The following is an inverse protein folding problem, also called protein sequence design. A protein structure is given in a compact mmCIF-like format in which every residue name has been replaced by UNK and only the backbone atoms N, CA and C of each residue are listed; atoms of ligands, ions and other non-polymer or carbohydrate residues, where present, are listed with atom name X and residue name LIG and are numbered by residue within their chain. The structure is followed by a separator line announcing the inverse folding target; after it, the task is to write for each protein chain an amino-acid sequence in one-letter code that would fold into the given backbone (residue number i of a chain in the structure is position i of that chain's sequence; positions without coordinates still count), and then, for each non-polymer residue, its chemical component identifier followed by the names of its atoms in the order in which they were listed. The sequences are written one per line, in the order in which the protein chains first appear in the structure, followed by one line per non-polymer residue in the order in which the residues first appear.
data_IF_657223217538
#
_entry.id   IF_657223217538
#
_cell.length_a   1.000
_cell.length_b   1.000
_cell.length_c   1.000
_cell.angle_alpha   90.00
_cell.angle_beta   90.00
_cell.angle_gamma   90.00
#
_symmetry.space_group_name_H-M   'P 1'
#
loop_
_entity.id
_entity.type
_entity.pdbx_description
1 polymer ?
#
# COMPACT_ATOMS: atom_id res chain seq x y z
N UNK A 1 -6.15 3.23 24.40
CA UNK A 1 -4.89 3.85 23.79
C UNK A 1 -5.18 2.89 22.43
N UNK A 2 -5.64 1.83 21.99
CA UNK A 2 -5.57 1.30 20.51
C UNK A 2 -6.47 1.76 19.67
N UNK A 3 -7.06 2.43 20.01
CA UNK A 3 -8.50 3.21 19.60
C UNK A 3 -8.36 4.30 18.39
N UNK A 4 -6.79 5.01 18.87
CA UNK A 4 -6.49 5.71 17.74
C UNK A 4 -6.29 6.08 16.55
N UNK A 5 -5.46 4.55 16.50
CA UNK A 5 -5.33 4.06 15.20
C UNK A 5 -5.99 4.41 13.78
N UNK A 6 -5.34 5.33 13.10
CA UNK A 6 -5.82 5.09 11.84
C UNK A 6 -6.65 4.10 10.86
N UNK A 7 -5.50 2.92 11.00
CA UNK A 7 -6.05 1.58 10.12
C UNK A 7 -6.69 0.88 11.27
N UNK A 8 -7.79 1.03 12.33
CA UNK A 8 -8.69 0.01 12.98
C UNK A 8 -10.04 0.86 12.40
N UNK A 9 -9.97 2.60 12.58
CA UNK A 9 -10.85 2.79 12.10
C UNK A 9 -11.39 2.78 11.10
N UNK A 10 -10.63 2.29 9.81
CA UNK A 10 -10.99 2.23 8.44
C UNK A 10 -11.37 0.91 8.53
N UNK A 11 -11.17 -0.17 9.21
CA UNK A 11 -11.65 -1.84 8.93
C UNK A 11 -13.20 -1.50 9.88
N UNK A 12 -13.68 -0.51 10.59
CA UNK A 12 -14.72 -0.31 10.81
C UNK A 12 -15.52 0.11 10.55
N UNK A 13 -15.17 1.43 9.78
CA UNK A 13 -16.20 1.45 8.61
C UNK A 13 -16.44 0.92 7.41
N UNK A 14 -15.32 0.41 6.89
CA UNK A 14 -15.51 -0.98 6.02
C UNK A 14 -16.76 -1.59 6.38
N UNK A 15 -16.92 -1.77 7.56
CA UNK A 15 -17.79 -3.13 8.29
C UNK A 15 -19.48 -2.20 8.42
N UNK A 16 -18.97 -1.14 8.41
CA UNK A 16 -20.33 -0.40 9.39
C UNK A 16 -21.25 0.38 7.45
N UNK A 17 -20.20 -0.05 6.44
CA UNK A 17 -20.55 0.48 5.49
C UNK A 17 -21.54 -0.76 4.33
N UNK A 18 -21.37 -2.08 5.51
CA UNK A 18 -22.59 -2.51 4.83
C UNK A 18 -24.07 -2.66 5.34
N UNK A 19 -25.05 -2.54 4.03
CA UNK A 19 -26.55 -2.76 4.58
C UNK A 19 -26.55 -3.96 5.11
N UNK A 20 -27.17 -4.66 6.20
CA UNK A 20 -27.72 -5.52 6.84
C UNK A 20 -28.91 -5.69 6.38
N UNK A 21 -29.79 -6.99 6.09
CA UNK A 21 -29.71 -8.41 6.18
C UNK A 21 -28.84 -8.52 4.91
N UNK A 22 -28.19 -9.63 4.49
CA UNK A 22 -27.74 -10.66 5.33
C UNK A 22 -26.52 -10.28 6.54
N UNK A 23 -25.79 -10.50 7.69
CA UNK A 23 -25.34 -10.25 8.87
C UNK A 23 -23.60 -10.08 8.07
N UNK A 24 -23.00 -8.72 8.75
CA UNK A 24 -21.51 -8.53 7.68
C UNK A 24 -20.69 -9.59 7.58
N UNK A 25 -20.63 -10.28 8.90
CA UNK A 25 -19.60 -11.12 9.04
C UNK A 25 -19.62 -12.22 8.13
N UNK A 26 -21.04 -12.93 7.78
CA UNK A 26 -21.05 -14.14 6.65
C UNK A 26 -20.93 -13.65 5.01
N UNK A 27 -21.53 -11.97 4.56
CA UNK A 27 -21.14 -10.90 3.61
C UNK A 27 -19.87 -10.87 3.54
N UNK A 28 -18.84 -10.37 4.45
CA UNK A 28 -17.65 -10.29 4.49
C UNK A 28 -16.73 -11.81 4.12
N UNK A 29 -16.84 -12.92 4.67
CA UNK A 29 -16.52 -13.96 4.54
C UNK A 29 -16.35 -14.52 2.83
N UNK A 30 -17.87 -14.12 2.40
CA UNK A 30 -18.17 -14.95 0.98
C UNK A 30 -17.41 -13.62 0.24
N UNK A 31 -17.40 -12.94 0.23
CA UNK A 31 -16.96 -11.50 -0.29
C UNK A 31 -15.20 -11.77 -0.30
N UNK A 32 -14.50 -12.20 0.65
CA UNK A 32 -13.41 -12.45 0.93
C UNK A 32 -13.36 -14.04 0.36
N UNK A 33 -13.38 -14.75 0.15
CA UNK A 33 -13.35 -15.90 -0.08
C UNK A 33 -13.23 -16.08 -2.19
N UNK A 34 -14.40 -15.13 -2.56
CA UNK A 34 -13.90 -15.01 -4.18
C UNK A 34 -12.84 -13.84 -4.28
N UNK A 35 -12.80 -12.81 -3.47
CA UNK A 35 -11.87 -11.99 -4.19
C UNK A 35 -10.26 -12.48 -4.07
N UNK A 36 -10.06 -13.49 -3.07
CA UNK A 36 -9.01 -13.96 -2.93
C UNK A 36 -8.78 -15.01 -3.63
N UNK A 37 -9.69 -15.69 -3.99
CA UNK A 37 -9.33 -16.55 -5.06
C UNK A 37 -9.18 -16.23 -6.48
N UNK A 38 -10.40 -15.05 -6.91
CA UNK A 38 -10.12 -14.48 -8.09
C UNK A 38 -9.11 -13.78 -8.30
N UNK A 39 -8.73 -13.37 -7.38
CA UNK A 39 -7.28 -12.48 -7.17
C UNK A 39 -5.91 -13.76 -7.29
N UNK A 40 -6.19 -14.47 -6.58
CA UNK A 40 -4.92 -15.84 -6.73
C UNK A 40 -4.90 -16.54 -8.14
N UNK A 41 -6.47 -16.47 -8.61
CA UNK A 41 -6.06 -17.33 -10.18
C UNK A 41 -5.78 -16.14 -11.21
N UNK A 42 -6.13 -14.86 -11.06
CA UNK A 42 -5.53 -14.06 -11.97
C UNK A 42 -4.22 -13.65 -11.81
N UNK A 43 -3.70 -13.58 -10.69
CA UNK A 43 -1.82 -13.56 -10.87
C UNK A 43 -1.01 -15.03 -11.02
N UNK A 44 -1.93 -15.97 -11.10
CA UNK A 44 -1.30 -17.10 -11.03
C UNK A 44 -1.80 -17.39 -13.17
N UNK A 45 -1.96 -16.93 -13.49
CA UNK A 45 -2.61 -16.33 -14.98
C UNK A 45 -1.70 -16.12 -15.43
N UNK A 46 -1.89 -14.88 -15.18
CA UNK A 46 -0.49 -14.30 -15.63
C UNK A 46 1.06 -14.46 -15.46
N UNK A 47 1.24 -15.12 -14.20
CA UNK A 47 2.82 -15.64 -13.95
C UNK A 47 3.05 -16.74 -15.41
N UNK A 48 1.85 -18.10 -15.35
CA UNK A 48 1.96 -19.10 -16.19
C UNK A 48 2.09 -18.25 -17.72
N UNK A 49 1.14 -17.34 -17.81
CA UNK A 49 1.44 -16.38 -19.57
C UNK A 49 2.98 -15.69 -19.38
N UNK A 50 3.07 -14.96 -18.75
CA UNK A 50 4.05 -14.10 -18.50
C UNK A 50 5.46 -15.25 -18.60
N UNK A 51 5.54 -16.49 -18.11
CA UNK A 51 6.68 -17.14 -18.18
C UNK A 51 6.61 -17.91 -19.63
N UNK A 52 5.23 -18.17 -19.76
CA UNK A 52 5.14 -18.74 -21.27
C UNK A 52 6.19 -17.81 -22.53
N UNK A 53 5.58 -16.82 -22.32
CA UNK A 53 6.01 -16.01 -23.14
C UNK A 53 7.77 -15.69 -23.21
N UNK A 54 8.03 -15.39 -22.29
CA UNK A 54 9.12 -14.88 -22.08
C UNK A 54 10.29 -15.80 -21.52
N UNK A 55 9.25 -16.57 -21.01
CA UNK A 55 10.69 -17.98 -19.89
C UNK A 55 10.95 -17.18 -18.85
N UNK A 56 12.71 -17.44 -18.87
CA UNK A 56 13.64 -17.24 -17.49
C UNK A 56 13.61 -15.34 -17.74
N UNK A 57 13.26 -15.13 -18.41
CA UNK A 57 13.76 -13.69 -19.50
C UNK A 57 12.33 -12.47 -19.26
N UNK A 58 11.54 -12.88 -18.41
CA UNK A 58 10.40 -12.35 -17.84
C UNK A 58 11.12 -11.14 -17.03
N UNK A 59 10.72 -9.71 -17.96
CA UNK A 59 10.53 -8.38 -16.94
C UNK A 59 9.92 -8.35 -15.62
N UNK A 60 10.28 -7.55 -15.29
CA UNK A 60 9.25 -7.01 -13.72
C UNK A 60 8.58 -6.12 -14.05
N UNK A 61 8.35 -5.25 -15.28
CA UNK A 61 7.44 -4.98 -15.80
C UNK A 61 6.97 -5.15 -17.22
N UNK A 62 6.26 -6.16 -17.04
CA UNK A 62 5.42 -7.01 -18.51
C UNK A 62 5.44 -6.36 -19.80
N UNK A 63 5.04 -5.17 -19.62
CA UNK A 63 4.53 -4.06 -20.58
C UNK A 63 6.26 -3.63 -21.44
N UNK A 64 7.14 -3.67 -20.54
CA UNK A 64 8.43 -3.54 -21.51
C UNK A 64 9.17 -4.97 -22.03
N UNK A 65 8.26 -6.02 -21.54
CA UNK A 65 8.80 -7.38 -22.78
C UNK A 65 8.12 -7.19 -24.15
N UNK A 66 6.84 -6.33 -24.10
CA UNK A 66 6.45 -6.46 -25.58
C UNK A 66 7.38 -5.78 -26.52
N UNK A 67 7.54 -5.62 -27.62
CA UNK A 67 7.71 -4.59 -28.64
C UNK A 67 6.58 -4.46 -29.61
N UNK A 68 5.60 -5.19 -29.90
CA UNK A 68 4.56 -4.60 -30.93
C UNK A 68 3.68 -5.42 -30.67
N UNK A 69 1.99 -4.86 -30.94
CA UNK A 69 1.80 -3.35 -31.35
C UNK A 69 1.61 -2.31 -30.42
N UNK A 70 2.91 -0.98 -30.48
CA UNK A 70 2.94 -0.30 -29.93
C UNK A 70 1.52 0.69 -28.94
N UNK A 71 0.32 0.40 -29.95
CA UNK A 71 -0.69 1.12 -29.35
C UNK A 71 -1.15 0.48 -28.26
N UNK A 72 -0.82 -0.85 -28.05
CA UNK A 72 -1.16 -1.67 -27.06
C UNK A 72 -0.32 -1.77 -25.60
N UNK A 73 0.46 -1.05 -25.99
CA UNK A 73 1.51 -0.76 -24.85
C UNK A 73 1.21 0.65 -24.39
N UNK A 74 1.21 1.81 -25.52
CA UNK A 74 0.41 2.81 -25.00
C UNK A 74 -0.88 2.92 -24.25
N UNK A 75 -1.79 1.87 -24.57
CA UNK A 75 -3.13 1.94 -23.59
C UNK A 75 -2.66 1.53 -22.20
N UNK A 76 -1.72 0.30 -22.18
CA UNK A 76 -1.47 -0.32 -20.94
C UNK A 76 -0.88 0.74 -20.27
N UNK A 77 -0.12 1.53 -20.21
CA UNK A 77 0.57 2.51 -19.53
C UNK A 77 -0.15 3.51 -19.30
N UNK A 78 -1.08 4.23 -20.21
CA UNK A 78 -2.27 4.93 -19.55
C UNK A 78 -3.22 4.18 -18.53
N UNK A 79 -3.41 3.09 -18.95
CA UNK A 79 -4.23 2.47 -17.64
C UNK A 79 -3.33 2.26 -16.56
N UNK A 80 -2.48 2.33 -16.30
CA UNK A 80 -1.12 2.34 -15.20
C UNK A 80 -1.23 3.48 -14.69
N UNK A 81 -1.16 4.44 -15.18
CA UNK A 81 -0.68 5.77 -14.72
C UNK A 81 -2.35 6.05 -14.40
N UNK A 82 -3.50 5.98 -15.01
CA UNK A 82 -4.79 6.12 -14.29
C UNK A 82 -4.90 5.81 -12.63
N UNK A 83 -4.79 3.78 -12.60
CA UNK A 83 -4.52 3.39 -12.09
C UNK A 83 -3.90 4.10 -10.75
N UNK A 84 -2.66 4.46 -10.68
CA UNK A 84 -1.61 5.18 -10.15
C UNK A 84 -1.72 6.11 -9.51
N UNK A 85 -2.62 7.06 -10.03
CA UNK A 85 -3.16 8.79 -9.52
C UNK A 85 -4.45 7.75 -8.61
N UNK A 86 -5.38 7.43 -9.24
CA UNK A 86 -6.22 6.85 -8.00
C UNK A 86 -6.04 6.30 -6.69
N UNK A 87 -4.88 4.99 -7.18
CA UNK A 87 -4.31 4.36 -5.88
C UNK A 87 -3.62 5.96 -4.67
N UNK A 88 -2.61 6.94 -5.39
CA UNK A 88 -2.17 7.58 -4.72
C UNK A 88 -3.43 8.42 -3.90
N UNK A 89 -4.41 8.80 -4.51
CA UNK A 89 -5.40 9.51 -4.10
C UNK A 89 -6.21 9.47 -2.88
N UNK A 90 -6.28 7.86 -2.85
CA UNK A 90 -6.89 7.00 -1.66
C UNK A 90 -5.41 6.29 -0.63
N UNK A 91 -4.27 6.18 -0.74
CA UNK A 91 -3.68 6.00 -0.01
C UNK A 91 -2.92 7.09 0.93
N UNK A 92 -2.80 8.02 -0.40
CA UNK A 92 -2.21 9.08 0.64
C UNK A 92 -3.03 10.07 2.16
N UNK A 93 -4.32 9.96 1.94
CA UNK A 93 -4.82 10.79 2.83
C UNK A 93 -4.82 10.09 4.19
N UNK A 94 -4.70 8.75 4.77
CA UNK A 94 -4.62 8.27 6.08
C UNK A 94 -3.22 9.04 6.56
N UNK A 95 -2.04 9.00 5.41
CA UNK A 95 -0.36 9.62 5.38
C UNK A 95 -0.38 11.28 6.13
N UNK A 96 -1.12 11.39 5.17
CA UNK A 96 -1.81 13.05 5.44
C UNK A 96 -2.47 13.48 6.58
N UNK A 97 -3.04 12.72 7.36
CA UNK A 97 -4.06 12.97 8.60
C UNK A 97 -2.66 12.32 9.70
N UNK A 98 -2.01 11.76 9.58
CA UNK A 98 -1.46 10.99 10.68
C UNK A 98 -0.19 12.23 10.66
N UNK A 99 0.45 13.01 9.18
CA UNK A 99 1.29 13.55 9.23
C UNK A 99 0.93 15.26 9.63
N UNK A 100 -0.01 15.30 9.56
CA UNK A 100 -0.71 16.74 9.69
C UNK A 100 -0.78 16.65 11.32
N UNK A 101 -1.93 15.79 11.90
CA UNK A 101 -1.77 15.33 13.23
C UNK A 101 -0.59 15.56 14.08
N UNK A 102 0.41 14.63 13.44
CA UNK A 102 2.12 14.79 14.32
C UNK A 102 2.22 16.22 14.28
N UNK A 103 2.09 17.08 13.34
CA UNK A 103 2.67 18.09 12.98
C UNK A 103 1.92 18.95 13.99
N UNK A 104 0.61 19.18 14.40
CA UNK A 104 -0.68 19.99 15.08
C UNK A 104 -0.04 19.60 16.78
N UNK A 105 0.24 18.38 16.64
CA UNK A 105 0.71 17.92 18.77
C UNK A 105 1.88 18.47 18.49
N UNK A 106 2.87 18.66 17.84
CA UNK A 106 4.25 19.09 18.05
C UNK A 106 4.36 20.16 18.10
N UNK A 107 3.66 21.00 17.34
CA UNK A 107 3.28 22.76 17.05
C UNK A 107 2.52 23.21 18.00
N UNK A 108 1.42 22.68 18.92
CA UNK A 108 0.47 23.44 19.05
C UNK A 108 0.25 24.38 19.75
N UNK A 109 1.83 25.26 20.16
CA UNK A 109 1.89 26.77 20.61
C UNK A 109 1.61 27.76 19.54
N UNK A 110 2.21 27.10 18.16
CA UNK A 110 2.14 28.55 16.84
C UNK A 110 1.23 28.86 16.09
N UNK A 111 0.93 29.85 16.21
CA UNK A 111 -0.46 30.57 16.06
C UNK A 111 -0.81 30.11 14.09
N UNK A 112 0.25 29.49 13.64
CA UNK A 112 0.27 29.29 12.05
C UNK A 112 -0.26 28.26 11.80
N UNK A 113 -0.57 27.33 12.72
CA UNK A 113 -1.56 25.57 12.90
C UNK A 113 -3.12 26.12 13.36
N UNK A 114 -3.71 27.27 14.12
CA UNK A 114 -4.79 27.66 14.49
C UNK A 114 -5.45 28.44 13.58
N UNK A 115 -4.73 28.87 12.21
CA UNK A 115 -5.34 30.31 11.82
C UNK A 115 -6.07 29.74 10.66
N UNK A 116 -7.02 29.26 10.53
CA UNK A 116 -8.53 28.83 9.56
C UNK A 116 -8.71 30.25 8.89
N UNK A 117 -8.30 30.27 7.49
CA UNK A 117 -8.78 31.39 6.46
C UNK A 117 -10.10 31.02 6.12
N UNK A 118 -11.02 31.60 6.13
CA UNK A 118 -12.16 31.28 5.56
C UNK A 118 -12.18 32.17 4.38
N UNK A 119 -11.82 31.61 2.88
CA UNK A 119 -12.51 31.88 1.43
C UNK A 119 -13.83 31.76 1.20
N UNK A 120 -14.15 33.22 0.95
CA UNK A 120 -15.45 33.21 0.51
C UNK A 120 -15.62 33.70 -1.07
N UNK A 121 -15.61 32.62 -2.16
CA UNK A 121 -15.31 32.81 -3.25
C UNK A 121 -16.45 33.56 -3.85
N UNK A 122 -16.48 34.37 -4.59
CA UNK A 122 -17.67 35.49 -5.00
C UNK A 122 -18.19 34.38 -6.24
N UNK A 123 -17.69 33.91 -6.89
CA UNK A 123 -18.30 32.67 -7.91
C UNK A 123 -18.96 31.68 -7.95
N UNK A 124 -18.83 31.21 -6.55
CA UNK A 124 -19.15 29.93 -6.35
C UNK A 124 -20.39 29.71 -4.91
N UNK A 125 -21.30 29.98 -5.17
CA UNK A 125 -22.88 30.26 -4.71
C UNK A 125 -23.14 30.21 -3.01
N UNK A 126 -22.08 31.39 -2.65
CA UNK A 126 -22.44 30.72 -0.80
C UNK A 126 -21.52 29.59 -0.41
N UNK A 127 -20.34 28.80 -0.86
CA UNK A 127 -19.71 27.63 -0.41
C UNK A 127 -18.63 28.08 0.27
N UNK A 128 -18.61 28.40 1.94
CA UNK A 128 -17.18 29.20 2.13
C UNK A 128 -15.77 27.81 2.42
N UNK A 129 -15.07 28.39 1.45
CA UNK A 129 -13.80 27.34 2.04
C UNK A 129 -13.42 27.57 3.15
N UNK A 130 -13.14 26.81 3.93
CA UNK A 130 -12.24 26.96 5.11
C UNK A 130 -10.53 26.09 4.95
N UNK A 131 -9.73 26.70 4.77
CA UNK A 131 -8.45 26.41 4.09
C UNK A 131 -8.12 26.72 4.95
N UNK A 132 -7.06 26.10 5.71
CA UNK A 132 -5.87 26.04 6.55
C UNK A 132 -4.61 25.55 5.94
N UNK A 133 -3.59 27.16 5.81
CA UNK A 133 -2.52 26.88 5.01
C UNK A 133 -1.18 26.21 5.61
N UNK A 134 -1.11 25.73 6.67
CA UNK A 134 -0.71 24.93 7.27
C UNK A 134 -0.67 23.50 6.65
N UNK A 135 -1.84 23.11 6.11
CA UNK A 135 -2.18 21.67 5.88
C UNK A 135 -1.98 21.54 4.47
N UNK A 136 -2.11 22.65 3.70
CA UNK A 136 -1.32 22.96 2.17
C UNK A 136 -0.07 22.62 2.22
N UNK A 137 0.71 23.42 3.30
CA UNK A 137 2.20 23.80 3.02
C UNK A 137 2.70 22.30 3.67
N UNK A 138 2.04 21.57 4.28
CA UNK A 138 2.48 19.99 4.63
C UNK A 138 2.02 19.05 3.74
N UNK A 139 1.04 19.39 2.89
CA UNK A 139 0.88 18.32 1.81
C UNK A 139 2.23 18.12 0.76
N UNK A 140 1.76 19.82 0.19
CA UNK A 140 3.18 20.08 -0.85
C UNK A 140 4.36 19.62 -0.35
N UNK A 141 4.96 19.56 0.80
CA UNK A 141 6.16 19.25 1.15
C UNK A 141 5.93 17.71 1.15
N UNK A 142 5.28 17.13 1.77
CA UNK A 142 5.12 15.37 1.48
C UNK A 142 5.14 15.20 -0.09
N UNK A 143 4.48 15.69 -0.75
CA UNK A 143 4.72 15.40 -2.04
C UNK A 143 5.77 16.18 -2.95
N UNK A 144 6.29 17.00 -2.78
CA UNK A 144 7.62 17.06 -3.24
C UNK A 144 8.69 16.28 -3.16
N UNK A 145 8.54 15.74 -1.71
CA UNK A 145 9.61 14.78 -1.05
C UNK A 145 9.44 13.66 -1.41
N UNK A 146 8.17 12.97 -1.65
CA UNK A 146 7.80 11.99 -2.13
C UNK A 146 8.21 11.40 -3.88
N UNK A 147 7.82 12.72 -4.18
CA UNK A 147 8.59 13.02 -5.98
C UNK A 147 9.90 12.54 -5.52
N UNK A 148 10.88 13.41 -5.21
CA UNK A 148 12.14 13.24 -5.03
C UNK A 148 12.87 12.12 -4.92
N UNK A 149 12.33 11.53 -3.99
CA UNK A 149 12.93 9.88 -3.41
C UNK A 149 11.70 9.12 -4.83
N UNK A 150 11.15 9.29 -5.44
CA UNK A 150 10.53 8.71 -6.64
C UNK A 150 11.76 9.00 -7.61
N UNK A 151 12.39 9.71 -8.29
CA UNK A 151 13.13 10.30 -9.05
C UNK A 151 14.46 10.17 -8.91
N UNK A 152 14.88 9.63 -7.27
CA UNK A 152 16.34 9.51 -7.51
C UNK A 152 16.29 7.77 -7.14
N UNK A 153 15.31 7.37 -7.04
CA UNK A 153 15.45 5.60 -6.75
C UNK A 153 14.25 4.85 -8.22
N UNK A 154 15.12 4.38 -9.24
CA UNK A 154 14.92 4.27 -10.51
C UNK A 154 14.23 2.50 -10.12
N UNK A 155 14.30 1.51 -9.41
CA UNK A 155 14.18 0.10 -8.71
C UNK A 155 13.16 -0.02 -8.50
N UNK A 156 11.59 0.38 -8.63
CA UNK A 156 10.29 0.40 -7.82
C UNK A 156 9.87 -1.45 -7.55
N UNK A 157 10.79 -1.78 -8.66
CA UNK A 157 10.36 -3.41 -8.05
C UNK A 157 10.92 -4.13 -7.00
N UNK A 158 12.64 -3.43 -6.78
CA UNK A 158 13.18 -4.04 -5.36
C UNK A 158 12.53 -3.33 -4.56
N UNK A 159 11.74 -2.26 -4.64
CA UNK A 159 11.58 -1.34 -3.56
C UNK A 159 10.34 -2.10 -2.92
N UNK A 160 9.30 -2.53 -4.04
CA UNK A 160 7.77 -3.10 -3.55
C UNK A 160 8.35 -4.67 -2.62
N UNK A 161 9.53 -5.17 -3.64
CA UNK A 161 10.14 -6.82 -3.15
C UNK A 161 10.32 -6.49 -1.67
N UNK A 162 11.18 -5.72 -1.48
CA UNK A 162 11.25 -4.90 0.07
C UNK A 162 11.08 -4.89 1.28
N UNK A 163 9.48 -3.67 0.71
CA UNK A 163 8.84 -2.75 1.42
C UNK A 163 7.83 -4.52 2.05
N UNK A 164 6.86 -5.18 0.67
CA UNK A 164 6.12 -6.23 0.47
C UNK A 164 6.74 -7.15 1.67
N UNK A 165 7.46 -7.77 1.88
CA UNK A 165 8.43 -9.06 2.88
C UNK A 165 8.68 -7.93 3.70
N UNK A 166 8.87 -6.78 4.32
CA UNK A 166 9.08 -6.45 5.81
C UNK A 166 7.72 -6.46 6.48
N UNK A 167 6.31 -5.70 5.24
CA UNK A 167 5.06 -5.62 5.96
C UNK A 167 4.27 -6.98 6.56
N UNK A 168 4.53 -7.73 5.36
CA UNK A 168 3.98 -9.34 5.20
C UNK A 168 3.73 -9.85 6.27
N UNK A 169 4.99 -10.07 6.91
CA UNK A 169 4.76 -11.13 8.13
C UNK A 169 4.38 -10.53 9.38
N UNK A 170 4.79 -9.23 9.73
CA UNK A 170 4.16 -8.84 10.78
C UNK A 170 2.49 -8.16 11.00
N UNK A 171 2.30 -7.46 9.87
CA UNK A 171 0.70 -7.05 9.82
C UNK A 171 -0.10 -8.54 9.25
N UNK A 172 0.32 -9.54 8.05
CA UNK A 172 -0.37 -10.16 7.11
C UNK A 172 -0.57 -11.47 7.84
N UNK A 173 0.45 -11.83 8.58
CA UNK A 173 0.82 -13.20 8.74
C UNK A 173 0.28 -13.52 10.31
N UNK A 174 1.64 -12.64 11.11
CA UNK A 174 1.94 -12.85 12.53
C UNK A 174 0.89 -12.27 13.46
N UNK A 175 0.51 -10.62 13.14
CA UNK A 175 -0.48 -10.21 14.01
C UNK A 175 -2.20 -10.93 14.04
N UNK A 176 -2.55 -11.36 12.74
CA UNK A 176 -4.24 -11.89 13.00
C UNK A 176 -3.98 -13.28 13.57
N UNK A 177 -2.93 -14.08 13.21
CA UNK A 177 -2.43 -15.26 14.04
C UNK A 177 -2.71 -15.77 15.25
N UNK A 178 -1.50 -14.44 15.54
CA UNK A 178 -1.49 -13.87 17.66
C UNK A 178 -3.15 -13.66 17.79
N UNK A 179 -4.09 -13.01 17.13
CA UNK A 179 -5.13 -12.35 17.29
C UNK A 179 -6.25 -13.72 17.26
N UNK A 180 -6.08 -14.93 16.38
CA UNK A 180 -6.90 -15.76 16.70
C UNK A 180 -7.12 -17.04 17.18
N UNK A 181 -5.34 -16.80 17.82
CA UNK A 181 -5.15 -17.53 18.95
C UNK A 181 -5.51 -16.83 20.44
N UNK A 182 -5.26 -15.60 20.78
CA UNK A 182 -5.98 -14.80 21.70
C UNK A 182 -7.83 -15.36 21.67
N UNK A 183 -8.37 -14.80 20.65
CA UNK A 183 -9.64 -14.92 20.54
C UNK A 183 -10.28 -16.39 20.58
N UNK A 184 -9.78 -16.92 20.06
CA UNK A 184 -10.12 -18.57 20.32
C UNK A 184 -9.80 -19.18 21.16
N UNK A 185 -9.03 -18.71 22.20
CA UNK A 185 -8.33 -19.63 23.52
C UNK A 185 -7.65 -20.97 23.32
N UNK A 186 -7.10 -20.83 21.99
CA UNK A 186 -6.37 -21.96 21.69
C UNK A 186 -4.95 -22.31 22.35
N UNK A 187 -5.79 -23.76 23.21
CA UNK A 187 -4.19 -24.04 24.32
C UNK A 187 -2.73 -23.89 23.62
N UNK A 188 -2.20 -24.03 24.35
CA UNK A 188 -0.26 -23.70 23.73
C UNK A 188 -0.23 -25.30 23.84
N UNK A 189 0.56 -25.36 23.25
CA UNK A 189 1.20 -26.65 22.43
C UNK A 189 -0.03 -27.61 21.86
N UNK A 190 -1.42 -27.36 21.11
CA UNK A 190 -2.25 -28.14 20.54
C UNK A 190 -1.66 -28.53 18.99
N UNK A 191 -1.98 -29.42 18.38
CA UNK A 191 -1.74 -29.47 16.86
C UNK A 191 -1.94 -27.85 16.25
N UNK A 192 -3.34 -27.37 16.78
CA UNK A 192 -3.77 -26.04 15.63
C UNK A 192 -2.82 -24.83 16.07
N UNK A 193 -2.47 -25.07 17.75
CA UNK A 193 -1.54 -24.20 17.78
C UNK A 193 -0.33 -24.14 16.77
N UNK A 194 0.55 -25.46 17.24
CA UNK A 194 1.87 -25.91 16.08
C UNK A 194 1.58 -25.80 14.83
N UNK A 195 0.82 -25.87 14.30
CA UNK A 195 0.35 -25.46 13.11
C UNK A 195 0.29 -24.22 12.28
N UNK A 196 -0.51 -23.28 13.01
CA UNK A 196 -0.67 -22.07 13.28
C UNK A 196 0.80 -21.57 13.51
N UNK A 197 1.13 -21.59 14.00
CA UNK A 197 2.92 -20.98 14.56
C UNK A 197 3.91 -21.52 13.19
N UNK A 198 3.89 -22.46 13.17
CA UNK A 198 4.56 -23.46 11.74
C UNK A 198 4.27 -22.86 10.73
N UNK A 199 3.15 -22.19 10.21
CA UNK A 199 2.78 -21.33 9.48
C UNK A 199 3.57 -20.44 9.21
N UNK A 200 2.97 -19.55 10.40
CA UNK A 200 3.75 -17.95 10.78
C UNK A 200 5.33 -18.09 10.55
N UNK A 201 6.21 -19.16 10.93
CA UNK A 201 7.71 -19.32 10.76
C UNK A 201 8.13 -19.31 9.43
N UNK A 202 7.14 -20.16 8.49
CA UNK A 202 7.39 -20.42 7.09
C UNK A 202 7.33 -19.19 6.53
N UNK A 203 6.38 -18.52 6.68
CA UNK A 203 6.02 -17.19 5.84
C UNK A 203 6.94 -16.00 6.51
N UNK A 204 7.79 -15.92 7.34
CA UNK A 204 8.88 -15.41 8.52
C UNK A 204 9.89 -15.78 7.37
N UNK A 205 10.35 -16.58 7.10
CA UNK A 205 11.64 -17.44 6.58
C UNK A 205 11.32 -16.80 4.85
N UNK A 206 10.06 -16.93 4.34
CA UNK A 206 9.68 -16.74 2.64
C UNK A 206 10.15 -15.01 2.81
N UNK A 207 9.36 -14.47 3.66
CA UNK A 207 10.19 -12.84 3.60
C UNK A 207 11.23 -12.05 4.08
N UNK A 208 11.72 -13.19 5.01
CA UNK A 208 13.62 -13.01 4.69
C UNK A 208 13.92 -13.20 3.62
N UNK A 209 13.59 -14.02 3.16
CA UNK A 209 14.49 -14.28 1.37
C UNK A 209 14.32 -13.40 0.44
N UNK A 210 13.01 -13.26 0.70
CA UNK A 210 12.26 -11.75 -0.02
C UNK A 210 12.92 -10.57 -0.21
N UNK A 211 13.20 -10.23 1.18
CA UNK A 211 14.20 -9.01 1.87
C UNK A 211 15.26 -9.02 1.09
N UNK A 212 15.92 -10.23 1.61
CA UNK A 212 17.47 -10.73 1.21
C UNK A 212 17.39 -10.14 -0.32
N UNK A 213 16.41 -10.91 -1.12
CA UNK A 213 16.46 -10.58 -2.52
C UNK A 213 16.74 -9.20 -2.81
N UNK A 214 15.66 -8.81 -2.61
CA UNK A 214 15.42 -6.80 -2.83
C UNK A 214 16.82 -6.23 -2.15
N UNK A 215 17.41 -6.58 -1.52
CA UNK A 215 18.11 -5.85 -1.01
C UNK A 215 19.45 -5.73 -1.63
N UNK A 216 19.52 -7.52 -2.01
CA UNK A 216 20.86 -7.62 -3.23
C UNK A 216 20.90 -7.37 -4.26
N UNK A 217 19.47 -6.78 -4.84
CA UNK A 217 18.92 -6.41 -6.29
C UNK A 217 19.21 -4.76 -6.61
N UNK A 218 18.66 -4.10 -4.97
CA UNK A 218 18.67 -2.55 -4.64
C UNK A 218 20.63 -2.39 -4.62
N UNK A 219 20.93 -3.05 -3.81
CA UNK A 219 22.56 -2.83 -3.62
C UNK A 219 23.60 -3.14 -5.70
N UNK A 220 22.91 -4.26 -6.18
CA UNK A 220 23.53 -4.52 -7.80
C UNK A 220 22.78 -3.28 -8.80
N UNK A 221 21.57 -2.81 -8.34
CA UNK A 221 21.28 -1.83 -9.30
C UNK A 221 21.82 -0.26 -8.82
N UNK A 222 22.28 0.01 -7.49
CA UNK A 222 22.70 1.41 -6.91
C UNK A 222 24.81 0.83 -7.14
N UNK A 223 25.29 0.04 -7.89
CA UNK A 223 26.21 -0.18 -8.16
C UNK A 223 26.35 0.06 -9.76
N UNK A 224 25.38 0.15 -10.53
CA UNK A 224 25.47 0.43 -11.98
C UNK A 224 24.64 1.99 -12.09
N UNK A 225 23.90 1.94 -11.51
CA UNK A 225 23.47 3.67 -11.02
C UNK A 225 24.63 4.22 -11.13
N UNK A 226 25.15 5.13 -11.97
CA UNK A 226 25.74 6.23 -11.85
C UNK A 226 24.79 7.46 -11.70
N UNK A 227 24.70 8.34 -10.99
CA UNK A 227 23.67 9.41 -10.33
C UNK A 227 23.68 10.56 -11.10
N UNK A 228 24.34 10.58 -12.73
CA UNK A 228 24.01 11.55 -13.61
C UNK A 228 24.27 11.60 -14.81
N UNK A 229 23.65 10.23 -15.41
CA UNK A 229 24.06 10.49 -16.77
C UNK A 229 22.05 10.32 -17.48
N UNK A 230 21.42 11.74 -17.69
CA UNK A 230 20.70 11.84 -18.47
C UNK A 230 20.61 11.28 -19.77
N UNK A 231 20.46 10.38 -20.53
CA UNK A 231 20.30 9.38 -21.59
C UNK A 231 19.21 9.82 -22.39
#
# INVERSE_FOLDING_TARGET
MICANPSHKLIMFLKDTLKAPPSENKTMKRVSIYSIGTTTLFYLSLGFVGYGAFGAATPGNILVGFYEPFWLIGIGNIAVVVHMIGGYQVFSQPAFALCENWCSAQWSSSSFFHSVHKLRLPFAGGKSFEFTFSKLVVRTIIVCLSTLVSATLPFFNAMLGLLGSIAFWPMTVHYPVCMHIAQAQIKRRSIKWVALMAMSSICLLVSLMGAAGSVVDIAKQLRHARPFHFQ
#
